data_IF_040839935990
#
_entry.id   IF_040839935990
#
_cell.length_a   1.000
_cell.length_b   1.000
_cell.length_c   1.000
_cell.angle_alpha   90.00
_cell.angle_beta   90.00
_cell.angle_gamma   90.00
#
_symmetry.space_group_name_H-M   'P 1'
#
loop_
_entity.id
_entity.type
_entity.pdbx_description
1 polymer ?
#
# COMPACT_ATOMS: atom_id res chain seq x y z
N UNK A 1 -8.79 13.89 26.46
CA UNK A 1 -8.83 13.75 24.98
C UNK A 1 -10.49 12.53 25.75
N UNK A 2 -11.37 13.55 25.16
CA UNK A 2 -12.24 12.69 25.52
C UNK A 2 -13.62 12.24 24.58
N UNK A 3 -13.47 10.96 23.70
CA UNK A 3 -14.30 10.39 22.73
C UNK A 3 -15.51 10.22 23.44
N UNK A 4 -16.49 10.97 23.10
CA UNK A 4 -17.84 10.78 23.04
C UNK A 4 -18.67 9.43 22.09
N UNK A 5 -18.90 8.35 22.54
CA UNK A 5 -19.98 7.94 21.58
C UNK A 5 -20.95 7.98 21.51
N UNK A 6 -21.46 8.24 20.66
CA UNK A 6 -23.04 8.61 20.02
C UNK A 6 -23.58 7.24 19.10
N UNK A 7 -24.13 6.68 19.75
CA UNK A 7 -24.71 5.71 18.81
C UNK A 7 -24.04 4.42 18.40
N UNK A 8 -23.08 4.19 18.88
CA UNK A 8 -22.53 2.45 18.70
C UNK A 8 -21.89 2.22 17.53
N UNK A 9 -21.69 3.21 16.41
CA UNK A 9 -21.13 2.94 15.14
C UNK A 9 -20.03 3.33 15.49
N UNK A 10 -18.74 3.39 14.81
CA UNK A 10 -17.47 3.94 14.57
C UNK A 10 -17.66 4.88 13.52
N UNK A 11 -18.25 5.59 13.19
CA UNK A 11 -18.53 6.86 12.39
C UNK A 11 -17.23 7.88 13.04
N UNK A 12 -16.30 8.05 12.39
CA UNK A 12 -15.41 9.43 12.49
C UNK A 12 -13.79 8.46 12.64
N UNK A 13 -13.47 7.57 11.89
CA UNK A 13 -12.22 7.41 12.11
C UNK A 13 -11.05 8.45 11.49
N UNK A 14 -11.75 9.68 10.83
CA UNK A 14 -11.16 10.78 9.93
C UNK A 14 -12.10 12.41 10.43
N UNK A 15 -11.36 12.73 11.04
CA UNK A 15 -12.07 13.74 11.28
C UNK A 15 -11.87 14.85 9.85
N UNK A 16 -12.95 14.99 8.94
CA UNK A 16 -12.89 16.26 8.01
C UNK A 16 -11.80 17.12 7.83
N UNK A 17 -10.92 17.36 7.45
CA UNK A 17 -10.13 18.23 7.51
C UNK A 17 -10.80 19.93 7.31
N UNK A 18 -10.61 20.60 8.41
CA UNK A 18 -11.16 22.17 8.62
C UNK A 18 -9.96 22.47 7.78
N UNK A 19 -10.33 23.84 6.47
CA UNK A 19 -9.27 24.14 5.68
C UNK A 19 -7.57 23.97 6.73
N UNK A 20 -7.37 23.96 5.95
CA UNK A 20 -5.33 23.40 5.66
C UNK A 20 -4.66 25.11 6.33
N UNK A 21 -4.28 24.62 7.69
CA UNK A 21 -2.67 25.14 8.12
C UNK A 21 -1.80 24.33 8.62
N UNK A 22 -0.82 25.73 7.75
CA UNK A 22 0.47 25.20 7.18
C UNK A 22 1.59 24.29 7.87
N UNK A 23 2.43 23.61 7.38
CA UNK A 23 4.06 23.64 7.63
C UNK A 23 4.43 22.86 8.80
N UNK A 24 5.19 21.48 8.31
CA UNK A 24 6.54 21.35 8.27
C UNK A 24 7.34 20.78 6.79
N UNK A 25 8.18 21.51 7.26
CA UNK A 25 9.16 20.91 5.45
C UNK A 25 9.37 19.73 6.18
N UNK A 26 10.07 18.64 5.92
CA UNK A 26 10.64 17.52 6.00
C UNK A 26 11.16 17.15 4.54
N UNK A 27 12.37 17.24 4.52
CA UNK A 27 12.85 16.65 3.19
C UNK A 27 12.53 15.98 2.24
N UNK A 28 12.48 16.51 1.44
CA UNK A 28 11.49 15.90 0.26
C UNK A 28 12.87 14.85 -0.59
N UNK A 29 13.00 13.32 -0.24
CA UNK A 29 13.07 12.35 -1.65
C UNK A 29 13.14 10.95 -0.96
N UNK A 30 12.19 10.65 0.29
CA UNK A 30 11.62 9.12 0.59
C UNK A 30 10.09 8.97 0.63
N UNK A 31 9.28 8.00 0.01
CA UNK A 31 7.90 7.87 0.15
C UNK A 31 8.12 7.52 1.61
N UNK A 32 6.47 7.88 1.95
CA UNK A 32 6.36 7.60 3.58
C UNK A 32 5.40 6.47 3.18
N UNK A 33 5.62 5.65 4.31
CA UNK A 33 4.82 4.39 4.26
C UNK A 33 5.12 3.52 6.19
N UNK A 34 3.85 3.07 6.46
CA UNK A 34 4.12 2.84 8.03
C UNK A 34 3.42 1.57 7.94
N UNK A 35 3.47 0.69 8.57
CA UNK A 35 2.96 -0.94 9.19
C UNK A 35 2.27 -0.38 10.31
N UNK A 36 3.04 0.37 11.62
CA UNK A 36 2.55 0.49 12.49
C UNK A 36 0.91 1.50 12.80
N UNK A 37 0.23 0.70 13.26
CA UNK A 37 -1.26 1.77 13.15
C UNK A 37 -1.27 2.43 14.26
N UNK A 38 -0.77 2.47 15.17
CA UNK A 38 -0.06 3.76 16.10
C UNK A 38 0.14 4.61 15.61
N UNK A 39 0.96 4.84 14.65
CA UNK A 39 2.04 5.78 13.77
C UNK A 39 0.95 7.06 13.50
N UNK A 40 0.93 8.29 13.93
CA UNK A 40 0.12 8.76 13.47
C UNK A 40 0.13 8.85 11.86
N UNK A 41 1.37 8.73 11.20
CA UNK A 41 1.41 8.56 9.67
C UNK A 41 0.05 7.92 8.89
N UNK A 42 -0.44 6.70 9.92
CA UNK A 42 -1.27 5.88 9.35
C UNK A 42 -2.64 6.45 9.31
N UNK A 43 -2.96 7.26 10.45
CA UNK A 43 -4.54 7.86 10.38
C UNK A 43 -4.36 8.98 9.51
N UNK A 44 -2.83 9.46 9.09
CA UNK A 44 -3.08 10.56 8.10
C UNK A 44 -3.33 9.82 6.95
N UNK A 45 -2.43 8.61 5.99
CA UNK A 45 -2.92 7.82 5.30
C UNK A 45 -4.32 7.50 5.12
N UNK A 46 -4.70 6.54 5.86
CA UNK A 46 -5.91 6.47 5.69
C UNK A 46 -6.92 7.13 5.61
N UNK A 47 -7.18 8.44 6.29
CA UNK A 47 -8.01 9.19 5.92
C UNK A 47 -7.79 9.98 4.33
N UNK A 48 -6.83 10.46 3.92
CA UNK A 48 -5.99 10.17 2.31
C UNK A 48 -6.79 9.20 1.81
N UNK A 49 -6.48 7.73 1.95
CA UNK A 49 -7.35 6.68 1.06
C UNK A 49 -8.75 6.32 1.12
N UNK A 50 -9.43 7.32 1.93
CA UNK A 50 -11.14 7.01 1.89
C UNK A 50 -11.43 8.41 1.30
N UNK A 51 -10.50 9.32 0.95
CA UNK A 51 -10.95 10.60 0.22
C UNK A 51 -10.91 10.03 -1.57
N UNK A 52 -12.19 10.25 -1.93
CA UNK A 52 -12.46 10.24 -3.17
C UNK A 52 -11.55 11.28 -4.34
N UNK A 53 -11.33 12.07 -3.60
CA UNK A 53 -10.25 13.05 -4.78
C UNK A 53 -8.79 12.62 -4.75
N UNK A 54 -8.53 11.69 -3.18
CA UNK A 54 -7.27 11.26 -3.37
C UNK A 54 -7.02 10.05 -4.57
N UNK A 55 -7.76 8.96 -4.80
CA UNK A 55 -7.84 7.54 -4.95
C UNK A 55 -9.11 7.32 -6.05
N UNK A 56 -9.82 8.45 -6.55
CA UNK A 56 -10.48 8.93 -7.29
C UNK A 56 -12.21 8.35 -7.15
N UNK A 57 -11.88 7.03 -6.18
CA UNK A 57 -13.26 6.66 -5.54
C UNK A 57 -12.75 6.10 -4.02
N UNK A 58 -14.38 6.28 -3.51
CA UNK A 58 -14.35 5.82 -1.90
C UNK A 58 -13.92 4.34 -2.15
N UNK A 59 -12.39 4.34 -0.84
CA UNK A 59 -12.07 3.05 -1.10
C UNK A 59 -12.95 2.88 0.54
N UNK A 60 -13.19 1.25 0.19
CA UNK A 60 -14.35 0.53 1.63
C UNK A 60 -13.12 -0.53 2.02
N UNK A 61 -12.14 0.16 3.51
CA UNK A 61 -11.52 -0.58 4.15
C UNK A 61 -11.78 -0.24 5.88
N UNK A 62 -11.30 -1.54 6.49
CA UNK A 62 -10.99 -1.29 7.67
C UNK A 62 -10.02 -1.49 8.36
N UNK A 63 -10.13 -0.56 9.04
CA UNK A 63 -8.22 0.11 9.55
C UNK A 63 -7.68 -1.29 9.85
N UNK A 64 -8.31 -2.16 10.76
CA UNK A 64 -7.70 -3.04 11.69
C UNK A 64 -6.94 -4.25 10.58
N UNK A 65 -8.01 -4.42 9.39
CA UNK A 65 -7.03 -5.22 8.20
C UNK A 65 -6.19 -4.59 7.77
N UNK A 66 -5.74 -3.72 7.58
CA UNK A 66 -4.35 -2.65 7.21
C UNK A 66 -3.27 -3.08 7.96
N UNK A 67 -2.14 -3.80 7.22
CA UNK A 67 -0.77 -4.64 7.91
C UNK A 67 0.05 -3.12 7.70
N UNK A 68 -0.25 -2.41 6.28
CA UNK A 68 0.52 -1.71 5.98
C UNK A 68 -0.44 -0.80 5.35
N UNK A 69 0.35 0.52 5.16
CA UNK A 69 -0.14 1.61 4.37
C UNK A 69 0.90 2.81 3.86
N UNK A 70 0.72 3.20 2.60
CA UNK A 70 1.84 4.10 1.96
C UNK A 70 1.49 5.00 0.97
N UNK A 71 2.05 6.34 1.00
CA UNK A 71 1.77 7.60 -0.27
C UNK A 71 2.97 7.03 -1.00
N UNK A 72 2.76 7.47 -2.35
CA UNK A 72 3.34 7.19 -4.13
C UNK A 72 3.34 8.46 -4.53
N UNK A 73 3.95 8.73 -5.34
CA UNK A 73 3.93 9.88 -6.45
C UNK A 73 3.46 9.39 -7.50
N UNK A 74 2.91 9.88 -8.07
CA UNK A 74 2.08 9.75 -9.70
C UNK A 74 2.70 8.96 -10.43
N UNK A 75 2.14 8.03 -10.76
CA UNK A 75 2.66 7.22 -12.28
C UNK A 75 4.29 6.30 -11.64
N UNK A 76 4.81 6.21 -10.59
CA UNK A 76 5.19 5.20 -10.05
C UNK A 76 5.05 4.15 -9.90
N UNK A 77 3.53 3.63 -10.31
CA UNK A 77 2.71 2.82 -10.02
C UNK A 77 2.03 2.50 -11.37
N UNK A 78 3.04 2.22 -12.21
CA UNK A 78 2.18 2.33 -13.87
C UNK A 78 1.24 1.56 -14.42
N UNK A 79 1.08 0.57 -13.93
CA UNK A 79 0.25 -0.30 -13.78
C UNK A 79 -1.25 0.57 -13.53
N UNK A 80 -1.28 1.77 -12.22
CA UNK A 80 -2.67 2.04 -12.09
C UNK A 80 -2.07 3.79 -12.02
N UNK A 81 -2.21 4.58 -12.75
CA UNK A 81 -0.95 5.37 -12.46
C UNK A 81 -1.84 7.13 -11.39
N UNK A 82 -3.14 7.06 -11.30
CA UNK A 82 -3.52 7.89 -10.59
C UNK A 82 -3.42 7.55 -8.90
N UNK A 83 -2.90 6.74 -8.52
CA UNK A 83 -3.45 5.93 -7.15
C UNK A 83 -1.81 6.64 -7.04
N UNK A 84 -2.63 7.38 -5.56
CA UNK A 84 -1.76 8.39 -4.24
C UNK A 84 -1.09 7.62 -2.89
N UNK A 85 -2.51 6.97 -2.70
CA UNK A 85 -1.95 5.74 -1.74
C UNK A 85 -2.62 4.63 -2.23
N UNK A 86 -1.46 3.64 -1.22
CA UNK A 86 -1.51 2.10 -1.35
C UNK A 86 -1.69 1.58 -0.11
N UNK A 87 -2.43 0.29 0.44
CA UNK A 87 -2.16 -0.40 1.32
C UNK A 87 -2.43 -1.52 0.98
N UNK A 88 -1.57 -2.41 1.86
CA UNK A 88 -1.78 -4.01 2.18
C UNK A 88 -2.68 -4.38 3.24
N UNK A 89 -3.51 -5.16 3.24
CA UNK A 89 -4.02 -6.04 4.06
C UNK A 89 -4.23 -7.14 4.42
N UNK A 90 -4.37 -8.19 5.28
CA UNK A 90 -4.52 -9.33 5.54
C UNK A 90 -4.46 -10.33 4.26
N UNK A 91 -6.00 -9.76 3.67
CA UNK A 91 -6.40 -10.52 2.86
C UNK A 91 -7.05 -12.14 3.19
N UNK A 92 -6.57 -12.66 2.12
CA UNK A 92 -7.12 -14.41 2.12
C UNK A 92 -6.52 -15.22 1.07
N UNK A 93 -6.86 -16.08 0.35
CA UNK A 93 -6.30 -16.88 0.00
C UNK A 93 -6.48 -16.63 -1.84
N UNK A 94 -6.92 -15.75 -1.98
CA UNK A 94 -7.09 -15.19 -3.40
C UNK A 94 -6.35 -13.41 -3.81
N UNK A 95 -6.06 -12.74 -2.57
CA UNK A 95 -5.17 -11.55 -2.89
C UNK A 95 -4.72 -11.17 -1.12
N UNK A 96 -3.91 -10.33 -1.50
CA UNK A 96 -3.55 -9.60 0.10
C UNK A 96 -2.43 -10.54 0.58
N UNK A 97 -1.72 -9.96 1.73
CA UNK A 97 -0.73 -10.76 2.52
C UNK A 97 -1.04 -12.51 2.51
N UNK A 98 -2.29 -12.67 3.14
CA UNK A 98 -2.21 -14.03 2.78
C UNK A 98 -1.85 -14.77 1.69
N UNK A 99 -2.26 -14.18 0.28
CA UNK A 99 -2.26 -14.66 -0.87
C UNK A 99 -0.44 -15.05 -0.96
N UNK A 100 -0.11 -13.56 -0.61
CA UNK A 100 1.49 -13.48 -0.94
C UNK A 100 2.34 -14.58 -0.19
N UNK A 101 2.02 -14.76 0.75
CA UNK A 101 2.70 -15.78 1.59
C UNK A 101 2.21 -17.04 1.15
N UNK A 102 1.14 -17.79 0.40
CA UNK A 102 0.80 -19.04 1.01
C UNK A 102 1.15 -19.65 -0.61
N UNK A 103 1.35 -18.58 -1.53
CA UNK A 103 1.94 -18.78 -2.87
C UNK A 103 3.38 -18.24 -3.08
N UNK A 104 4.03 -17.60 -2.67
CA UNK A 104 5.14 -16.59 -2.92
C UNK A 104 6.18 -16.84 -1.70
N UNK A 105 5.83 -16.90 -0.43
CA UNK A 105 6.86 -16.99 0.45
C UNK A 105 8.23 -17.72 -0.24
N UNK A 106 8.25 -19.44 -1.13
CA UNK A 106 9.28 -19.37 -0.87
C UNK A 106 10.04 -19.29 -2.25
N UNK A 107 9.54 -18.26 -3.16
CA UNK A 107 9.89 -17.55 -4.24
C UNK A 107 10.88 -16.20 -3.57
N UNK A 108 10.46 -15.87 -2.39
CA UNK A 108 10.70 -14.59 -2.03
C UNK A 108 11.78 -15.03 -1.33
N UNK A 109 12.07 -16.08 -0.36
CA UNK A 109 12.85 -16.91 0.59
C UNK A 109 14.42 -17.39 -0.33
N UNK A 110 13.80 -17.49 -1.82
CA UNK A 110 14.99 -18.23 -2.76
C UNK A 110 15.67 -16.89 -3.07
N UNK A 111 14.99 -15.55 -2.97
CA UNK A 111 15.66 -14.44 -3.38
C UNK A 111 16.02 -13.65 -2.08
N UNK A 112 16.51 -14.52 -0.78
CA UNK A 112 17.20 -14.08 0.44
C UNK A 112 16.02 -13.24 0.85
N UNK A 113 14.64 -12.78 0.87
CA UNK A 113 13.77 -11.91 1.50
C UNK A 113 13.13 -13.02 2.70
N UNK A 114 13.52 -13.13 4.04
CA UNK A 114 12.66 -13.44 4.74
C UNK A 114 11.28 -13.35 4.36
N UNK A 115 9.95 -14.24 5.26
CA UNK A 115 8.57 -13.98 5.38
C UNK A 115 9.06 -12.63 6.34
N UNK A 116 9.21 -12.05 7.53
CA UNK A 116 8.90 -10.89 7.85
C UNK A 116 9.56 -9.59 7.41
N UNK A 117 9.87 -9.52 6.04
CA UNK A 117 10.58 -8.49 5.64
C UNK A 117 9.96 -8.45 4.10
N UNK A 118 8.56 -9.28 4.04
CA UNK A 118 7.88 -9.27 2.59
C UNK A 118 7.14 -7.89 2.56
N UNK A 119 6.59 -7.55 3.81
CA UNK A 119 5.53 -6.09 3.86
C UNK A 119 7.05 -5.05 3.61
N UNK A 120 8.01 -5.31 4.21
CA UNK A 120 8.42 -3.91 4.43
C UNK A 120 9.61 -3.81 3.10
N UNK A 121 9.47 -4.50 2.12
CA UNK A 121 10.54 -4.98 1.15
C UNK A 121 9.16 -4.04 -0.26
N UNK A 122 7.69 -5.11 -0.19
CA UNK A 122 6.94 -4.69 -0.98
C UNK A 122 6.47 -2.90 -0.77
N UNK A 123 6.52 -2.22 0.08
CA UNK A 123 6.04 -1.30 0.78
C UNK A 123 7.07 -0.16 -0.12
N UNK A 124 8.58 -0.52 0.57
CA UNK A 124 9.87 0.02 -0.12
C UNK A 124 9.69 0.16 -1.44
N UNK A 125 9.70 -0.88 -2.39
CA UNK A 125 9.59 -0.95 -3.64
C UNK A 125 8.66 0.41 -4.09
N UNK A 126 7.06 0.22 -3.74
CA UNK A 126 6.30 1.14 -3.92
C UNK A 126 6.57 2.68 -4.25
N UNK A 127 6.87 2.64 -2.37
CA UNK A 127 7.11 4.07 -2.73
C UNK A 127 8.67 4.69 -2.85
N UNK A 128 9.53 3.59 -2.96
CA UNK A 128 11.11 4.41 -3.62
C UNK A 128 11.58 4.16 -4.81
N UNK A 129 10.80 3.52 -5.49
CA UNK A 129 11.49 2.79 -6.79
C UNK A 129 10.27 3.44 -7.66
N UNK A 130 10.60 3.69 -9.01
CA UNK A 130 10.13 3.56 -10.12
C UNK A 130 9.91 2.43 -10.77
N UNK A 131 8.85 2.20 -11.29
CA UNK A 131 8.15 0.93 -11.66
C UNK A 131 8.81 0.93 -13.78
N UNK A 132 9.72 -0.04 -13.84
CA UNK A 132 10.37 -0.75 -15.22
C UNK A 132 9.09 -0.23 -16.03
N UNK A 133 8.02 -1.85 -16.09
CA UNK A 133 7.16 -1.55 -17.23
C UNK A 133 5.85 -2.59 -16.43
N UNK A 134 5.09 -3.10 -17.52
CA UNK A 134 3.50 -3.50 -16.71
C UNK A 134 4.16 -5.13 -17.18
N UNK A 135 3.53 -6.04 -16.28
CA UNK A 135 2.78 -7.23 -16.90
C UNK A 135 1.75 -7.92 -15.91
N UNK A 136 1.09 -8.86 -17.24
CA UNK A 136 -0.21 -9.34 -16.39
C UNK A 136 -0.19 -9.89 -15.16
N UNK A 137 -0.44 -9.43 -13.97
CA UNK A 137 -0.60 -10.29 -12.86
C UNK A 137 -1.24 -11.95 -12.94
N UNK A 138 -0.89 -12.86 -12.16
CA UNK A 138 -1.15 -14.27 -12.06
C UNK A 138 -2.76 -14.36 -11.31
N UNK A 139 -2.76 -13.61 -10.95
CA UNK A 139 -4.72 -13.46 -10.52
C UNK A 139 -5.29 -12.29 -10.89
N UNK A 140 -4.97 -12.17 -12.23
CA UNK A 140 -5.40 -11.25 -12.70
C UNK A 140 -5.12 -9.44 -12.77
N UNK A 141 -5.22 -8.49 -13.57
CA UNK A 141 -5.02 -7.75 -13.75
C UNK A 141 -3.05 -7.23 -14.08
N UNK A 142 -2.70 -5.97 -13.95
CA UNK A 142 -1.71 -5.38 -14.61
C UNK A 142 -0.80 -4.93 -13.34
N UNK A 143 0.45 -6.06 -13.21
CA UNK A 143 1.27 -5.56 -11.98
C UNK A 143 2.31 -4.81 -12.67
N UNK A 144 2.96 -3.74 -11.76
CA UNK A 144 4.39 -3.02 -11.91
C UNK A 144 5.57 -3.40 -11.33
N UNK A 145 6.65 -3.50 -12.55
CA UNK A 145 7.89 -4.68 -12.17
C UNK A 145 8.64 -3.38 -11.94
N UNK A 146 9.50 -3.70 -10.54
CA UNK A 146 10.54 -2.92 -10.05
C UNK A 146 11.58 -4.01 -9.97
N UNK A 147 12.95 -3.50 -10.00
CA UNK A 147 14.29 -4.17 -9.88
C UNK A 147 14.82 -3.94 -8.47
N UNK A 148 15.15 -4.85 -8.05
CA UNK A 148 15.93 -4.70 -6.58
C UNK A 148 16.94 -6.15 -6.79
N UNK A 149 18.42 -5.24 -6.85
CA UNK A 149 19.86 -6.20 -6.96
C UNK A 149 19.87 -7.00 -8.09
N UNK A 150 19.64 -6.82 -9.20
CA UNK A 150 19.22 -6.81 -10.39
C UNK A 150 18.25 -8.13 -10.76
N UNK A 151 17.68 -8.12 -9.71
CA UNK A 151 16.08 -8.65 -9.67
C UNK A 151 15.00 -7.98 -9.89
N UNK A 152 13.83 -8.78 -10.68
CA UNK A 152 12.60 -8.03 -10.97
C UNK A 152 11.61 -8.93 -10.21
N UNK A 153 10.60 -8.00 -9.86
CA UNK A 153 9.46 -8.31 -8.53
C UNK A 153 8.37 -7.83 -9.59
N UNK A 154 7.44 -8.65 -9.71
CA UNK A 154 6.25 -7.91 -10.26
C UNK A 154 5.34 -7.79 -9.12
N UNK A 155 4.55 -6.54 -8.82
CA UNK A 155 3.90 -6.21 -7.67
C UNK A 155 2.68 -5.45 -8.16
N UNK A 156 1.27 -6.32 -8.13
CA UNK A 156 -0.11 -6.07 -8.64
C UNK A 156 -0.74 -5.47 -7.77
N UNK A 157 -1.71 -4.41 -7.70
CA UNK A 157 -1.78 -3.02 -7.04
C UNK A 157 -3.53 -2.78 -7.68
N UNK A 158 -4.74 -3.16 -7.30
CA UNK A 158 -5.76 -2.54 -8.18
C UNK A 158 -5.66 -1.09 -7.65
N UNK A 159 -6.64 -0.31 -8.66
CA UNK A 159 -6.95 0.89 -9.30
C UNK A 159 -7.90 1.94 -8.39
N UNK A 160 -7.95 1.18 -6.92
CA UNK A 160 -7.84 1.77 -5.35
C UNK A 160 -6.91 1.58 -4.39
N UNK A 161 -5.54 1.22 -5.16
CA UNK A 161 -4.63 1.05 -4.40
C UNK A 161 -4.06 -0.16 -3.29
N UNK A 162 -5.06 -0.86 -3.27
CA UNK A 162 -4.96 -2.11 -2.95
C UNK A 162 -3.97 -3.31 -3.14
N UNK A 163 -3.26 -3.97 -2.57
CA UNK A 163 -1.79 -4.37 -3.04
C UNK A 163 -2.50 -6.29 -3.08
N UNK A 164 -2.93 -6.78 -4.25
CA UNK A 164 -4.11 -7.58 -4.70
C UNK A 164 -2.43 -9.08 -4.47
N UNK A 165 -1.08 -8.69 -5.12
CA UNK A 165 -0.31 -9.68 -5.03
C UNK A 165 1.36 -8.77 -5.21
N UNK A 166 2.10 -9.97 -4.76
CA UNK A 166 3.20 -9.49 -5.07
C UNK A 166 4.17 -10.72 -5.46
N UNK A 167 4.93 -11.12 -6.03
CA UNK A 167 5.93 -11.88 -6.41
C UNK A 167 7.45 -12.08 -7.26
N UNK A 168 8.67 -12.54 -6.93
CA UNK A 168 9.66 -12.55 -7.76
C UNK A 168 9.22 -12.90 -9.37
N UNK A 169 10.08 -12.34 -10.26
CA UNK A 169 9.73 -12.79 -11.93
C UNK A 169 11.00 -14.07 -12.19
N UNK A 170 10.94 -14.59 -12.96
CA UNK A 170 12.21 -15.43 -13.00
C UNK A 170 13.90 -14.74 -13.82
N UNK A 171 14.71 -14.82 -13.16
CA UNK A 171 15.77 -14.78 -13.54
C UNK A 171 16.52 -14.94 -15.02
#
# INVERSE_FOLDING_TARGET
>A
MDFTLRDGRVEDVCPLPASSQRTIARNATQGRYTCNRLDPLFTELFCKLQDPETNGKVVKVSPEKVLCIGEVERGRIISVPDVTVFFLEEGNSRNGYQHIIARHRTDFANRGIPESQIIDFINQRISQDSAKYTLPGQSGGLGSVYEFDGKEYNIVVSDNGYIVSSYPLPS
#
